data_IF_634776241684
#
_entry.id   IF_634776241684
#
_cell.length_a   1.000
_cell.length_b   1.000
_cell.length_c   1.000
_cell.angle_alpha   90.00
_cell.angle_beta   90.00
_cell.angle_gamma   90.00
#
_symmetry.space_group_name_H-M   'P 1'
#
loop_
_entity.id
_entity.type
_entity.pdbx_description
1 polymer ?
#
# COMPACT_ATOMS: atom_id res chain seq x y z
N UNK A 1 -27.04 6.14 11.87
CA UNK A 1 -27.01 4.58 10.59
C UNK A 1 -25.79 5.20 9.50
N UNK A 2 -24.64 4.55 9.30
CA UNK A 2 -23.62 4.95 8.57
C UNK A 2 -23.90 4.29 7.08
N UNK A 3 -24.37 5.29 6.05
CA UNK A 3 -24.58 4.53 4.92
C UNK A 3 -23.55 3.51 3.97
N UNK A 4 -23.84 2.31 4.32
CA UNK A 4 -22.92 1.08 3.92
C UNK A 4 -22.45 1.48 2.88
N UNK A 5 -23.05 1.83 1.51
CA UNK A 5 -22.87 2.26 0.42
C UNK A 5 -21.17 3.23 0.72
N UNK A 6 -21.75 4.10 1.45
CA UNK A 6 -20.47 5.05 1.33
C UNK A 6 -18.85 4.50 2.12
N UNK A 7 -19.25 3.25 3.02
CA UNK A 7 -18.08 3.32 3.81
C UNK A 7 -17.75 2.05 3.24
N UNK A 8 -18.37 1.20 2.14
CA UNK A 8 -17.49 -0.19 1.23
C UNK A 8 -16.55 0.79 0.21
N UNK A 9 -16.71 2.28 -0.48
CA UNK A 9 -15.66 2.65 -0.75
C UNK A 9 -14.11 3.70 -0.40
N UNK A 10 -14.43 3.40 0.88
CA UNK A 10 -13.24 3.98 1.75
C UNK A 10 -11.54 3.36 1.28
N UNK A 11 -11.93 2.44 1.27
CA UNK A 11 -10.49 1.51 0.88
C UNK A 11 -9.88 1.84 -0.49
N UNK A 12 -10.87 2.28 -1.42
CA UNK A 12 -10.65 3.29 -2.77
C UNK A 12 -10.34 4.24 -2.81
N UNK A 13 -10.65 5.40 -1.68
CA UNK A 13 -10.13 6.97 -1.29
C UNK A 13 -8.62 6.53 -0.75
N UNK A 14 -8.61 5.59 0.30
CA UNK A 14 -7.81 5.36 0.96
C UNK A 14 -6.58 5.04 0.11
N UNK A 15 -6.43 4.33 -1.13
CA UNK A 15 -5.79 4.11 -1.79
C UNK A 15 -5.57 5.36 -2.46
N UNK A 16 -6.61 5.79 -3.32
CA UNK A 16 -6.19 6.89 -3.46
C UNK A 16 -5.57 7.87 -2.88
N UNK A 17 -5.51 8.41 -1.56
CA UNK A 17 -4.98 9.39 -1.03
C UNK A 17 -3.66 8.82 -0.38
N UNK A 18 -2.90 8.04 -0.24
CA UNK A 18 -1.51 7.14 0.21
C UNK A 18 -0.92 7.30 -1.63
N UNK A 19 -1.55 6.39 -2.94
CA UNK A 19 -1.36 7.12 -4.00
C UNK A 19 -0.89 8.60 -4.37
N UNK A 20 -1.81 9.18 -4.00
CA UNK A 20 -1.44 10.91 -4.22
C UNK A 20 -0.62 11.56 -3.42
N UNK A 21 -0.17 10.88 -2.10
CA UNK A 21 0.99 11.25 -0.70
C UNK A 21 2.48 11.14 -1.54
N UNK A 22 2.66 9.36 -1.91
CA UNK A 22 3.50 8.79 -2.56
C UNK A 22 4.17 9.52 -3.82
N UNK A 23 2.99 9.96 -5.17
CA UNK A 23 3.22 10.49 -6.25
C UNK A 23 4.14 11.84 -5.96
N UNK A 24 3.41 12.83 -4.83
CA UNK A 24 3.85 13.93 -4.74
C UNK A 24 5.28 13.91 -4.06
N UNK A 25 5.56 13.23 -3.39
CA UNK A 25 7.12 12.87 -2.70
C UNK A 25 8.15 12.79 -4.27
N UNK A 26 7.55 11.52 -5.18
CA UNK A 26 8.77 10.95 -6.13
C UNK A 26 8.76 12.14 -7.39
N UNK A 27 7.45 12.96 -7.20
CA UNK A 27 7.54 13.69 -8.33
C UNK A 27 8.31 14.66 -7.79
N UNK A 28 7.95 15.21 -6.52
CA UNK A 28 9.34 16.30 -6.33
C UNK A 28 10.70 15.78 -6.09
N UNK A 29 11.50 14.84 -6.31
CA UNK A 29 12.57 14.16 -6.19
C UNK A 29 13.04 14.08 -7.85
N UNK A 30 12.01 13.16 -8.74
CA UNK A 30 12.16 13.01 -10.32
C UNK A 30 12.68 14.81 -10.69
N UNK A 31 11.90 15.76 -10.58
CA UNK A 31 11.64 16.90 -11.02
C UNK A 31 13.15 17.45 -10.49
N UNK A 32 13.96 17.51 -9.26
CA UNK A 32 15.14 17.40 -8.77
C UNK A 32 16.30 17.08 -10.03
N UNK A 33 16.18 15.75 -9.82
CA UNK A 33 16.64 14.84 -10.82
C UNK A 33 17.17 15.24 -12.59
N UNK A 34 15.69 15.61 -12.62
CA UNK A 34 15.64 16.31 -14.09
C UNK A 34 16.23 17.21 -14.19
N UNK A 35 16.09 18.55 -13.30
CA UNK A 35 17.54 19.76 -12.68
C UNK A 35 18.47 19.45 -13.34
N UNK A 36 19.13 18.83 -12.24
CA UNK A 36 20.44 18.07 -12.12
C UNK A 36 21.29 17.98 -13.00
N UNK A 37 20.42 17.20 -13.98
CA UNK A 37 20.95 16.38 -15.36
C UNK A 37 20.66 17.42 -16.55
N UNK A 38 20.31 18.99 -16.46
CA UNK A 38 19.86 19.57 -17.21
C UNK A 38 18.98 19.55 -18.47
N UNK A 39 18.16 18.40 -18.35
CA UNK A 39 17.39 17.83 -18.92
C UNK A 39 15.98 18.24 -19.04
N UNK A 40 15.72 18.86 -17.63
CA UNK A 40 14.79 19.91 -17.43
C UNK A 40 14.47 21.10 -18.17
N UNK A 41 15.56 21.73 -18.23
CA UNK A 41 15.08 23.03 -19.28
C UNK A 41 14.99 22.65 -20.94
N UNK A 42 15.49 21.40 -21.35
CA UNK A 42 14.93 21.22 -22.71
C UNK A 42 13.88 20.58 -22.46
N UNK A 43 13.01 20.23 -21.50
CA UNK A 43 11.35 19.33 -21.70
C UNK A 43 10.72 20.89 -21.94
N UNK A 44 11.12 22.33 -21.02
CA UNK A 44 10.50 23.16 -21.27
C UNK A 44 10.74 24.18 -22.42
N UNK A 45 10.83 23.79 -23.48
CA UNK A 45 11.31 24.09 -24.85
C UNK A 45 9.85 23.84 -25.42
N UNK A 46 9.29 22.53 -25.26
CA UNK A 46 7.89 22.20 -25.56
C UNK A 46 6.48 22.15 -24.41
N UNK A 47 6.96 21.73 -23.14
CA UNK A 47 6.18 21.90 -22.45
C UNK A 47 6.05 23.25 -21.33
N UNK A 48 4.82 23.68 -20.60
CA UNK A 48 4.71 24.53 -19.95
C UNK A 48 5.37 23.87 -18.30
N UNK A 49 5.65 24.21 -17.61
CA UNK A 49 6.15 23.91 -16.01
C UNK A 49 5.10 22.98 -15.47
N UNK A 50 4.10 23.87 -15.66
CA UNK A 50 2.63 23.31 -15.10
C UNK A 50 2.24 22.01 -15.59
N UNK A 51 2.51 22.24 -17.04
CA UNK A 51 1.93 20.45 -17.76
C UNK A 51 2.89 19.98 -17.63
N UNK A 52 4.50 19.63 -17.41
CA UNK A 52 5.49 19.10 -16.94
C UNK A 52 4.76 18.17 -15.41
N UNK A 53 4.50 19.05 -14.62
CA UNK A 53 4.30 18.87 -13.26
C UNK A 53 3.20 18.03 -12.90
N UNK A 54 1.90 18.33 -13.98
CA UNK A 54 0.93 17.51 -13.78
C UNK A 54 0.96 16.13 -14.66
N UNK A 55 1.44 16.42 -15.84
CA UNK A 55 1.53 15.13 -16.51
C UNK A 55 2.82 13.93 -15.43
N UNK A 56 3.61 14.33 -15.15
CA UNK A 56 3.87 13.58 -14.42
C UNK A 56 4.03 12.82 -12.64
N UNK A 57 2.65 14.03 -12.52
CA UNK A 57 2.27 13.86 -11.51
C UNK A 57 0.94 12.48 -11.59
N UNK A 58 0.02 13.56 -12.70
CA UNK A 58 -0.63 12.33 -13.34
C UNK A 58 -0.22 10.35 -13.29
N UNK A 59 0.82 10.43 -14.11
CA UNK A 59 1.67 9.28 -14.43
C UNK A 59 1.64 8.20 -13.11
N UNK A 60 2.55 9.30 -11.83
CA UNK A 60 2.88 8.62 -11.08
C UNK A 60 1.83 8.28 -9.69
N UNK A 61 0.80 9.23 -10.00
CA UNK A 61 -0.69 9.06 -9.01
C UNK A 61 -1.45 7.33 -9.84
N UNK A 62 -1.11 6.75 -10.96
CA UNK A 62 -1.68 6.09 -11.70
C UNK A 62 -0.80 4.69 -11.08
N UNK A 63 0.67 5.22 -11.51
CA UNK A 63 1.33 4.11 -10.78
C UNK A 63 1.33 3.48 -9.27
N UNK A 64 1.36 4.56 -8.71
CA UNK A 64 0.85 4.07 -6.91
C UNK A 64 -0.28 3.52 -6.57
N UNK A 65 -1.49 4.23 -7.38
CA UNK A 65 -2.78 3.26 -7.57
C UNK A 65 -2.05 2.12 -8.00
N UNK A 66 -1.84 1.47 -8.66
CA UNK A 66 -2.30 0.02 -9.28
C UNK A 66 -1.03 -0.50 -8.23
N UNK A 67 -0.24 -0.53 -7.66
CA UNK A 67 1.03 -0.84 -6.72
C UNK A 67 -0.31 -1.26 -5.30
N UNK A 68 -0.82 -0.29 -4.84
CA UNK A 68 -0.95 -0.02 -3.81
C UNK A 68 -2.50 -1.35 -3.89
N UNK A 69 -3.73 -1.19 -4.68
CA UNK A 69 -4.91 -1.97 -5.62
C UNK A 69 -4.43 -3.36 -6.04
N UNK A 70 -3.06 -3.57 -6.53
CA UNK A 70 -2.31 -5.04 -6.11
C UNK A 70 -2.18 -5.34 -4.30
N UNK A 71 -1.67 -4.74 -4.06
CA UNK A 71 -1.60 -4.95 -2.69
C UNK A 71 -2.40 -5.25 -1.92
N UNK A 72 -3.38 -4.09 -1.60
CA UNK A 72 -4.79 -4.71 -0.94
C UNK A 72 -5.53 -5.80 -1.60
N UNK A 73 -5.89 -6.37 -3.24
CA UNK A 73 -5.79 -7.83 -3.72
C UNK A 73 -5.16 -8.72 -3.21
N UNK A 74 -3.91 -8.81 -2.85
CA UNK A 74 -3.06 -10.11 -2.45
C UNK A 74 -3.32 -10.20 -0.94
N UNK A 75 -3.38 -8.86 0.01
CA UNK A 75 -3.72 -8.89 1.14
C UNK A 75 -5.41 -9.70 1.40
N UNK A 76 -6.13 -9.13 0.71
CA UNK A 76 -8.10 -9.54 1.22
C UNK A 76 -7.73 -11.07 0.45
N UNK A 77 -7.21 -11.68 -0.49
CA UNK A 77 -6.91 -12.99 -0.87
C UNK A 77 -6.06 -13.94 0.20
N UNK A 78 -4.90 -13.67 0.86
CA UNK A 78 -4.55 -13.93 1.90
C UNK A 78 -5.48 -13.92 3.59
N UNK A 79 -6.09 -12.55 3.72
CA UNK A 79 -6.92 -12.97 4.64
C UNK A 79 -8.08 -13.92 5.02
N UNK A 80 -8.59 -13.55 3.70
CA UNK A 80 -9.89 -14.89 3.43
C UNK A 80 -9.31 -16.17 3.65
N UNK A 81 -7.75 -16.61 2.96
CA UNK A 81 -7.40 -17.90 2.59
C UNK A 81 -6.79 -18.21 4.13
N UNK A 82 -6.33 -17.40 5.09
CA UNK A 82 -5.99 -17.56 6.49
C UNK A 82 -7.53 -17.67 7.15
N UNK A 83 -8.95 -16.87 6.79
CA UNK A 83 -9.84 -17.59 7.27
C UNK A 83 -10.68 -18.70 7.37
N UNK A 84 -10.46 -19.05 5.82
CA UNK A 84 -11.06 -20.17 5.69
C UNK A 84 -10.29 -21.38 6.56
N UNK A 85 -9.06 -21.27 6.29
CA UNK A 85 -7.86 -22.66 7.08
C UNK A 85 -8.34 -22.64 8.49
N UNK A 86 -8.61 -21.43 9.28
CA UNK A 86 -8.43 -21.29 10.62
C UNK A 86 -9.71 -21.06 11.48
N UNK A 87 -10.33 -20.61 10.90
CA UNK A 87 -11.89 -20.22 11.11
C UNK A 87 -13.17 -20.87 11.22
N UNK A 88 -13.82 -21.25 11.97
CA UNK A 88 -15.13 -22.13 12.12
C UNK A 88 -16.52 -21.34 11.81
N UNK A 89 -16.04 -20.19 11.09
CA UNK A 89 -17.37 -19.67 10.37
C UNK A 89 -17.90 -19.76 9.41
N UNK A 90 -18.64 -20.69 8.71
CA UNK A 90 -19.25 -20.64 8.07
C UNK A 90 -19.78 -19.90 6.92
N UNK A 91 -20.50 -19.21 7.57
CA UNK A 91 -21.41 -17.66 7.43
C UNK A 91 -20.84 -16.62 6.72
N UNK A 92 -19.42 -16.40 7.12
CA UNK A 92 -18.74 -15.13 6.75
C UNK A 92 -19.25 -14.02 7.30
N UNK A 93 -20.01 -13.92 8.67
CA UNK A 93 -20.01 -13.44 9.29
C UNK A 93 -19.14 -12.20 9.80
N UNK A 94 -18.04 -12.49 10.08
CA UNK A 94 -16.84 -11.45 10.51
C UNK A 94 -16.32 -10.91 9.54
N UNK A 95 -16.15 -11.18 8.56
CA UNK A 95 -15.63 -10.59 7.18
C UNK A 95 -16.95 -9.44 7.77
N UNK A 96 -18.10 -9.31 7.41
CA UNK A 96 -18.61 -7.92 7.53
C UNK A 96 -18.44 -7.29 9.11
N UNK A 97 -17.85 -7.58 9.75
CA UNK A 97 -17.42 -6.88 11.13
C UNK A 97 -15.89 -5.97 10.82
N UNK A 98 -15.31 -6.75 10.14
CA UNK A 98 -13.68 -6.50 9.91
C UNK A 98 -13.63 -5.24 8.48
N UNK A 99 -15.18 -4.75 8.05
CA UNK A 99 -15.06 -3.86 7.08
C UNK A 99 -15.19 -2.33 7.98
N UNK A 100 -15.23 -2.51 9.09
CA UNK A 100 -15.21 -1.37 10.09
C UNK A 100 -13.99 -0.94 10.00
N UNK A 101 -12.56 -1.73 9.85
CA UNK A 101 -11.34 -1.45 10.02
C UNK A 101 -10.87 -0.39 9.05
N UNK A 102 -11.42 -0.20 8.03
CA UNK A 102 -11.52 0.70 6.66
C UNK A 102 -11.39 2.17 7.29
N UNK A 103 -11.78 2.45 8.14
CA UNK A 103 -11.61 4.03 8.90
C UNK A 103 -10.26 4.09 9.29
N UNK A 104 -9.21 2.78 9.33
CA UNK A 104 -8.02 3.22 9.79
C UNK A 104 -7.21 3.68 8.82
N UNK A 105 -7.40 3.18 7.71
CA UNK A 105 -7.11 3.45 6.03
C UNK A 105 -7.06 4.54 5.83
N UNK A 106 -8.02 5.27 5.99
CA UNK A 106 -8.61 6.44 5.67
C UNK A 106 -8.33 7.39 6.62
N UNK A 107 -8.13 7.41 7.68
CA UNK A 107 -7.19 8.29 8.51
C UNK A 107 -5.77 8.70 8.17
N UNK A 108 -5.43 7.54 8.27
CA UNK A 108 -4.14 7.21 7.81
C UNK A 108 -3.66 7.87 6.74
N UNK A 109 -4.52 7.56 5.63
CA UNK A 109 -4.34 8.47 3.82
C UNK A 109 -4.33 9.86 4.01
N UNK A 110 -5.48 10.15 4.78
CA UNK A 110 -5.70 11.98 5.18
C UNK A 110 -3.79 12.03 5.60
N UNK A 111 -3.75 11.56 6.43
CA UNK A 111 -2.39 11.78 7.41
C UNK A 111 -1.14 12.01 6.44
N UNK A 112 -1.38 11.15 6.01
CA UNK A 112 -0.21 11.00 4.60
C UNK A 112 0.16 12.17 4.03
N UNK A 113 -1.12 12.84 3.41
CA UNK A 113 -0.81 13.68 2.68
C UNK A 113 0.01 15.45 3.02
N UNK A 114 -0.05 15.48 4.99
CA UNK A 114 0.88 16.00 5.38
C UNK A 114 2.16 15.58 5.54
N UNK A 115 2.74 14.63 5.18
CA UNK A 115 3.80 13.68 5.20
C UNK A 115 4.53 13.26 4.14
N UNK A 116 4.71 14.10 3.08
CA UNK A 116 5.14 14.32 1.75
C UNK A 116 6.53 14.87 2.06
N UNK A 117 6.99 15.62 2.99
CA UNK A 117 7.95 16.24 2.70
C UNK A 117 9.22 15.40 2.85
N UNK A 118 8.87 13.90 3.47
CA UNK A 118 10.05 12.89 3.57
C UNK A 118 9.24 11.41 3.52
N UNK A 119 9.60 10.50 2.33
CA UNK A 119 9.89 9.19 2.35
C UNK A 119 9.50 8.13 3.26
N UNK A 120 10.51 8.54 4.61
CA UNK A 120 10.47 7.72 5.96
C UNK A 120 9.52 7.59 6.06
N UNK A 121 8.87 9.19 6.48
CA UNK A 121 7.61 9.61 7.40
C UNK A 121 6.55 8.45 6.98
N UNK A 122 6.43 8.82 5.13
CA UNK A 122 5.00 8.32 4.74
C UNK A 122 5.61 6.51 4.71
N UNK A 123 6.33 5.96 4.63
CA UNK A 123 6.79 4.44 4.56
C UNK A 123 6.32 4.02 6.00
N UNK A 124 6.85 4.72 7.06
CA UNK A 124 6.23 4.54 8.24
C UNK A 124 4.87 4.62 8.77
N UNK A 125 4.03 5.37 8.43
CA UNK A 125 3.11 5.73 8.00
C UNK A 125 1.96 4.55 7.80
N UNK A 126 2.56 4.20 6.37
CA UNK A 126 1.95 2.85 5.87
C UNK A 126 2.05 2.13 6.52
N UNK A 127 3.28 1.17 7.12
CA UNK A 127 3.95 0.14 7.82
C UNK A 127 2.89 0.30 8.80
N UNK A 128 2.87 1.17 9.90
CA UNK A 128 2.36 1.21 11.20
C UNK A 128 1.00 1.24 10.89
N UNK A 129 0.38 1.93 9.53
CA UNK A 129 -1.03 1.32 9.42
C UNK A 129 -1.65 0.21 8.93
N UNK A 130 -0.73 -0.73 8.44
CA UNK A 130 -1.05 -1.98 8.05
C UNK A 130 -0.68 -2.90 9.73
N UNK A 131 -0.14 -2.44 10.43
CA UNK A 131 0.16 -3.09 11.63
C UNK A 131 -1.59 -2.81 12.39
N UNK A 132 -1.79 -1.85 12.75
CA UNK A 132 -2.89 -1.49 13.52
C UNK A 132 -4.38 -1.85 13.16
N UNK A 133 -3.87 -2.43 11.87
CA UNK A 133 -5.14 -2.73 11.21
C UNK A 133 -5.22 -4.29 11.16
N UNK A 134 -3.66 -4.83 11.06
CA UNK A 134 -3.97 -6.52 11.38
C UNK A 134 -3.92 -6.65 12.58
N UNK A 135 -3.85 -6.04 13.78
CA UNK A 135 -3.76 -6.10 15.08
C UNK A 135 -5.61 -5.77 15.33
N UNK A 136 -6.31 -4.78 14.52
CA UNK A 136 -7.78 -5.07 15.02
C UNK A 136 -8.60 -6.11 14.34
N UNK A 137 -7.99 -6.50 13.35
CA UNK A 137 -7.95 -7.78 12.56
C UNK A 137 -8.16 -9.02 13.19
N UNK A 138 -6.91 -9.37 13.97
CA UNK A 138 -6.57 -10.26 15.30
C UNK A 138 -7.87 -10.27 16.18
N UNK A 139 -7.75 -9.15 16.76
CA UNK A 139 -9.12 -8.66 18.31
C UNK A 139 -10.57 -9.25 17.48
N UNK A 140 -10.91 -8.53 16.64
CA UNK A 140 -12.64 -8.41 15.99
C UNK A 140 -12.60 -10.08 15.65
N UNK A 141 -11.42 -11.00 15.32
CA UNK A 141 -11.85 -12.56 14.27
C UNK A 141 -11.67 -13.44 15.67
N UNK A 142 -10.81 -12.64 17.22
CA UNK A 142 -10.57 -13.92 17.72
C UNK A 142 -11.63 -13.79 18.69
N UNK A 143 -12.99 -13.70 18.59
CA UNK A 143 -14.33 -14.52 19.21
C UNK A 143 -15.03 -15.87 18.65
N UNK A 144 -14.08 -15.68 17.17
CA UNK A 144 -14.58 -16.70 16.30
C UNK A 144 -13.86 -17.96 16.33
N UNK A 145 -12.73 -17.93 16.77
CA UNK A 145 -11.27 -18.62 16.56
C UNK A 145 -11.02 -19.02 17.91
N UNK A 146 -10.49 -20.45 17.83
CA UNK A 146 -9.60 -21.39 19.03
C UNK A 146 -8.62 -20.57 19.18
N UNK A 147 -7.38 -20.76 20.33
CA UNK A 147 -6.44 -20.30 20.68
C UNK A 147 -5.72 -20.87 19.83
N UNK A 148 -5.46 -22.02 19.14
CA UNK A 148 -4.74 -22.52 18.36
C UNK A 148 -4.52 -22.06 16.95
N UNK A 149 -6.18 -22.04 16.42
CA UNK A 149 -6.57 -21.43 15.20
C UNK A 149 -6.07 -19.74 15.59
N UNK A 150 -6.03 -18.82 16.01
CA UNK A 150 -5.72 -17.89 16.24
C UNK A 150 -4.59 -17.46 16.42
N UNK A 151 -3.32 -18.22 16.65
CA UNK A 151 -1.78 -18.70 16.42
C UNK A 151 -1.95 -19.05 14.72
N UNK A 152 -2.34 -20.36 14.82
CA UNK A 152 -1.80 -20.47 13.15
C UNK A 152 -2.43 -19.48 12.23
N UNK A 153 -3.72 -18.64 12.24
CA UNK A 153 -3.77 -17.50 11.58
C UNK A 153 -2.24 -16.19 11.42
N UNK A 154 -2.25 -16.16 12.50
CA UNK A 154 -0.99 -15.09 12.71
C UNK A 154 0.30 -15.65 11.97
N UNK A 155 0.96 -17.12 12.68
CA UNK A 155 1.64 -17.56 11.54
C UNK A 155 1.66 -17.13 10.14
N UNK A 156 0.55 -17.80 9.70
CA UNK A 156 0.24 -18.01 8.07
C UNK A 156 0.47 -16.39 7.70
N UNK A 157 -0.16 -15.91 8.43
CA UNK A 157 0.03 -13.85 7.39
C UNK A 157 1.86 -13.72 8.09
N UNK A 158 2.32 -14.05 9.04
CA UNK A 158 3.61 -13.59 8.88
C UNK A 158 5.03 -14.31 8.08
N UNK A 159 4.63 -15.87 7.98
CA UNK A 159 5.15 -16.44 6.61
C UNK A 159 5.13 -15.82 5.40
N UNK A 160 3.85 -15.79 5.27
CA UNK A 160 3.33 -15.24 3.86
C UNK A 160 3.93 -14.10 3.30
N UNK A 161 4.07 -12.78 4.56
CA UNK A 161 4.41 -11.41 3.91
C UNK A 161 6.03 -11.67 4.17
N UNK A 162 6.47 -12.37 4.81
CA UNK A 162 7.96 -12.56 4.82
C UNK A 162 8.44 -13.18 3.65
N UNK A 163 7.60 -14.13 3.15
CA UNK A 163 8.51 -14.63 2.00
C UNK A 163 8.19 -14.04 0.89
N UNK A 164 6.98 -13.49 0.19
CA UNK A 164 6.78 -12.56 -0.12
C UNK A 164 7.55 -11.38 -0.70
N UNK A 165 8.38 -10.21 0.60
CA UNK A 165 8.96 -9.78 0.87
C UNK A 165 10.18 -9.70 0.41
N UNK A 166 10.56 -11.03 0.96
CA UNK A 166 11.80 -11.67 0.32
C UNK A 166 12.09 -12.04 -0.88
N UNK A 167 11.20 -12.35 -1.60
CA UNK A 167 10.88 -12.77 -3.34
C UNK A 167 11.37 -11.49 -3.69
N UNK A 168 10.39 -10.64 -3.24
CA UNK A 168 10.69 -9.20 -4.34
C UNK A 168 12.43 -8.83 -4.26
N UNK A 169 12.62 -8.56 -2.63
CA UNK A 169 13.70 -8.54 -2.67
C UNK A 169 15.11 -8.96 -3.28
N UNK A 170 14.70 -10.64 -3.02
CA UNK A 170 15.73 -11.17 -3.97
C UNK A 170 15.79 -11.10 -5.38
N UNK A 171 14.58 -10.71 -6.06
CA UNK A 171 14.76 -10.38 -7.59
C UNK A 171 15.53 -9.13 -7.85
N UNK A 172 14.56 -8.21 -7.06
CA UNK A 172 15.46 -7.04 -7.24
C UNK A 172 17.29 -6.97 -6.94
N UNK A 173 17.35 -7.62 -6.01
CA UNK A 173 19.23 -8.02 -6.18
C UNK A 173 19.57 -8.76 -7.19
N UNK A 174 18.85 -9.65 -7.79
CA UNK A 174 19.34 -10.36 -8.80
C UNK A 174 19.45 -9.47 -10.06
N UNK A 175 18.48 -8.87 -10.42
CA UNK A 175 18.42 -7.81 -11.46
C UNK A 175 19.15 -6.70 -11.45
N UNK A 176 19.66 -6.27 -10.30
CA UNK A 176 20.76 -5.01 -9.75
C UNK A 176 21.80 -6.03 -10.38
N UNK A 177 22.68 -7.04 -9.84
CA UNK A 177 23.57 -7.61 -10.22
C UNK A 177 23.63 -7.82 -11.33
N UNK A 178 22.70 -8.46 -12.15
CA UNK A 178 22.52 -8.65 -14.01
C UNK A 178 23.09 -7.38 -14.51
N UNK A 179 22.70 -6.10 -13.65
CA UNK A 179 22.71 -4.95 -14.29
C UNK A 179 23.88 -4.24 -14.70
N UNK A 180 24.21 -4.43 -13.13
CA UNK A 180 26.19 -4.64 -12.89
C UNK A 180 27.14 -4.93 -13.75
N UNK A 181 27.00 -6.63 -13.80
CA UNK A 181 27.03 -7.51 -14.14
C UNK A 181 27.28 -7.50 -15.96
N UNK A 182 26.60 -6.57 -16.65
CA UNK A 182 26.32 -5.98 -17.79
C UNK A 182 27.31 -4.45 -18.29
N UNK A 183 27.49 -3.88 -17.47
CA UNK A 183 28.01 -2.83 -17.33
C UNK A 183 29.65 -3.06 -18.10
N UNK A 184 30.73 -2.68 -18.92
CA UNK A 184 31.82 -2.48 -19.02
C UNK A 184 32.82 -2.71 -18.17
#
# INVERSE_FOLDING_TARGET
MSNRYITSHFPLISILLFSLSFALFVQGYILEQLVEFGLYDGMREFFSENGIKLTLLFLLVFLFFMIFSALKLIADTVFQLSMLFFSKDEEGKELIKVRYGTWIFLISGILSLFLTFNWIWLLLLFVFTCFIYFTYFIYTVSSSLTFLGMCGMVFFQVIFWSTFILLILFACFKLYNSFIASLP
#
